data_IF_441919840000
#
_entry.id   IF_441919840000
#
_cell.length_a   1.000
_cell.length_b   1.000
_cell.length_c   1.000
_cell.angle_alpha   90.00
_cell.angle_beta   90.00
_cell.angle_gamma   90.00
#
_symmetry.space_group_name_H-M   'P 1'
#
loop_
_entity.id
_entity.type
_entity.pdbx_description
1 polymer ?
#
# COMPACT_ATOMS: atom_id res chain seq x y z
N UNK A 1 -5.13 -17.72 14.11
CA UNK A 1 -4.06 -16.92 14.33
C UNK A 1 -4.89 -15.81 13.93
N UNK A 2 -4.12 -14.95 14.71
CA UNK A 2 -4.25 -13.45 15.15
C UNK A 2 -3.46 -12.64 14.14
N UNK A 3 -4.10 -12.43 12.78
CA UNK A 3 -3.43 -11.29 12.28
C UNK A 3 -4.22 -9.92 12.51
N UNK A 4 -3.91 -8.95 13.00
CA UNK A 4 -4.17 -7.61 12.48
C UNK A 4 -3.98 -7.40 11.50
N UNK A 5 -5.17 -6.99 10.42
CA UNK A 5 -4.81 -6.50 9.06
C UNK A 5 -4.94 -5.23 9.05
N UNK A 6 -5.25 -4.34 9.92
CA UNK A 6 -5.17 -3.13 10.19
C UNK A 6 -4.65 -2.82 11.42
N UNK A 7 -3.18 -2.56 11.51
CA UNK A 7 -2.35 -2.22 12.34
C UNK A 7 -2.06 -0.81 12.74
N UNK A 8 -1.61 -0.43 13.52
CA UNK A 8 -1.13 0.76 13.99
C UNK A 8 0.38 0.55 13.89
N UNK A 9 0.86 1.48 12.85
CA UNK A 9 2.53 1.29 13.17
C UNK A 9 3.42 2.40 12.93
N UNK A 10 3.91 2.82 13.55
CA UNK A 10 5.11 4.00 13.63
C UNK A 10 6.48 3.57 13.24
N UNK A 11 6.62 4.52 12.01
CA UNK A 11 8.07 4.69 11.70
C UNK A 11 8.69 5.91 11.95
N UNK A 12 10.09 6.28 11.56
CA UNK A 12 10.94 7.80 11.84
C UNK A 12 9.79 8.59 11.19
N UNK A 13 9.12 8.86 10.19
CA UNK A 13 8.69 9.58 9.34
C UNK A 13 6.81 9.84 9.64
N UNK A 14 6.62 8.52 8.88
CA UNK A 14 5.28 8.33 8.76
C UNK A 14 4.54 7.25 9.74
N UNK A 15 3.50 7.33 10.07
CA UNK A 15 2.43 6.66 11.32
C UNK A 15 2.02 5.62 9.78
N UNK A 16 1.04 4.20 9.98
CA UNK A 16 0.45 3.48 9.19
C UNK A 16 -0.20 3.60 10.48
N UNK A 17 -2.26 4.04 9.97
CA UNK A 17 -3.57 3.74 10.72
C UNK A 17 -4.52 2.74 10.00
N UNK A 18 -5.22 2.05 10.95
CA UNK A 18 -6.64 1.17 9.86
C UNK A 18 -7.23 2.92 9.02
N UNK A 19 -7.79 2.75 8.06
CA UNK A 19 -8.66 3.24 7.01
C UNK A 19 -9.71 3.90 7.85
N UNK A 20 -10.24 4.78 8.15
CA UNK A 20 -11.78 5.36 8.66
C UNK A 20 -12.57 5.87 7.60
N UNK A 21 -13.97 5.84 7.64
CA UNK A 21 -14.53 6.53 7.23
C UNK A 21 -14.22 7.97 6.46
N UNK A 22 -14.51 8.33 7.71
CA UNK A 22 -13.73 9.99 8.04
C UNK A 22 -12.77 9.92 7.06
N UNK A 23 -11.87 9.50 6.17
CA UNK A 23 -10.50 9.77 5.52
C UNK A 23 -10.73 9.81 4.04
N UNK A 24 -12.35 9.84 3.68
CA UNK A 24 -12.63 10.12 2.44
C UNK A 24 -12.18 11.17 1.78
N UNK A 25 -12.14 12.36 2.16
CA UNK A 25 -12.03 13.25 1.20
C UNK A 25 -10.29 13.63 0.86
N UNK A 26 -9.57 13.10 2.15
CA UNK A 26 -7.92 13.19 1.84
C UNK A 26 -7.24 11.97 0.89
N UNK A 27 -8.27 10.60 1.66
CA UNK A 27 -7.94 9.97 0.79
C UNK A 27 -8.46 9.89 -1.23
N UNK A 28 -9.45 10.72 -1.37
CA UNK A 28 -10.11 11.03 -3.27
C UNK A 28 -9.20 12.26 -3.12
N UNK A 29 -8.29 13.17 -2.67
CA UNK A 29 -7.77 13.72 -3.12
C UNK A 29 -6.24 13.31 -3.40
N UNK A 30 -5.30 12.99 -2.39
CA UNK A 30 -4.16 11.91 -3.05
C UNK A 30 -4.50 11.00 -3.97
N UNK A 31 -5.59 10.24 -4.48
CA UNK A 31 -5.96 9.36 -5.55
C UNK A 31 -6.34 9.81 -6.56
N UNK A 32 -7.01 11.23 -6.75
CA UNK A 32 -7.32 11.63 -7.69
C UNK A 32 -6.07 12.58 -8.84
N UNK A 33 -4.93 12.33 -7.96
CA UNK A 33 -3.75 12.28 -9.08
C UNK A 33 -3.34 11.93 -10.23
N UNK A 34 -3.85 12.16 -11.61
CA UNK A 34 -3.36 11.36 -12.67
C UNK A 34 -2.33 10.26 -13.11
N UNK A 35 -1.19 11.12 -12.20
CA UNK A 35 0.27 11.50 -12.38
C UNK A 35 0.63 9.64 -11.49
N UNK A 36 0.12 9.65 -10.55
CA UNK A 36 0.33 8.51 -9.46
C UNK A 36 0.02 6.96 -9.95
N UNK A 37 -0.90 6.98 -11.18
CA UNK A 37 -1.49 5.95 -11.76
C UNK A 37 -0.67 6.01 -13.30
N UNK A 38 -0.26 6.78 -13.48
CA UNK A 38 0.60 6.63 -15.29
C UNK A 38 0.69 5.43 -14.99
N UNK A 39 1.87 4.61 -14.35
CA UNK A 39 2.73 3.52 -14.64
C UNK A 39 2.00 2.07 -14.48
N UNK A 40 0.68 2.74 -13.51
CA UNK A 40 -0.34 1.47 -13.11
C UNK A 40 -0.91 1.09 -14.52
N UNK A 41 -1.20 -0.66 -14.44
CA UNK A 41 -1.76 -1.62 -15.53
C UNK A 41 -3.26 -0.74 -15.77
N UNK A 42 -4.09 -0.02 -14.40
CA UNK A 42 -5.30 0.80 -14.88
C UNK A 42 -5.05 2.03 -14.50
N UNK A 43 -4.76 2.60 -16.08
CA UNK A 43 -4.04 4.12 -15.47
C UNK A 43 -4.96 4.73 -15.61
N UNK A 44 -6.11 4.60 -15.53
CA UNK A 44 -7.35 5.44 -15.50
C UNK A 44 -8.20 5.54 -14.23
N UNK A 45 -7.30 4.58 -13.46
CA UNK A 45 -7.91 5.38 -12.00
C UNK A 45 -8.29 6.38 -10.89
N UNK A 46 -7.33 7.49 -11.45
CA UNK A 46 -7.67 8.98 -11.03
C UNK A 46 -8.89 9.66 -11.56
N UNK A 47 -9.65 8.76 -12.51
CA UNK A 47 -11.35 8.99 -12.64
C UNK A 47 -12.20 9.29 -11.72
N UNK A 48 -12.92 10.04 -11.02
CA UNK A 48 -13.83 10.34 -10.22
C UNK A 48 -14.68 9.32 -9.57
N UNK A 49 -15.17 8.34 -10.55
CA UNK A 49 -15.84 7.16 -10.40
C UNK A 49 -15.32 6.22 -10.01
N UNK A 50 -13.88 5.92 -10.39
CA UNK A 50 -12.69 5.07 -9.79
C UNK A 50 -12.30 5.13 -8.75
N UNK A 51 -11.88 6.44 -8.12
CA UNK A 51 -11.64 6.80 -6.99
C UNK A 51 -12.76 6.22 -6.05
N UNK A 52 -13.35 6.89 -6.18
CA UNK A 52 -14.85 6.79 -4.93
C UNK A 52 -15.17 4.92 -4.97
N UNK A 53 -14.70 4.19 -5.84
CA UNK A 53 -14.98 3.04 -5.80
C UNK A 53 -13.91 2.25 -5.07
N UNK A 54 -12.49 2.55 -5.43
CA UNK A 54 -11.21 2.36 -4.70
C UNK A 54 -11.39 2.26 -3.27
N UNK A 55 -12.09 3.89 -2.72
CA UNK A 55 -12.05 4.09 -1.33
C UNK A 55 -13.33 3.00 -0.74
N UNK A 56 -14.48 2.79 -1.46
CA UNK A 56 -15.25 2.10 -1.06
C UNK A 56 -14.80 0.45 -0.83
N UNK A 57 -13.91 0.16 -1.85
CA UNK A 57 -13.58 -1.32 -1.53
C UNK A 57 -12.24 -1.41 -0.79
N UNK A 58 -11.54 -0.20 -0.15
CA UNK A 58 -10.78 -0.15 0.48
C UNK A 58 -11.57 -0.56 2.33
N UNK A 59 -12.19 0.64 2.51
CA UNK A 59 -13.17 0.34 3.89
C UNK A 59 -13.77 -0.86 3.34
N UNK A 60 -14.36 -1.80 2.33
CA UNK A 60 -15.00 -2.84 2.61
C UNK A 60 -14.29 -4.22 3.18
N UNK A 61 -12.69 -3.98 2.77
CA UNK A 61 -11.82 -4.80 2.36
C UNK A 61 -11.72 -5.33 3.72
N UNK A 62 -11.25 -4.34 5.10
CA UNK A 62 -11.14 -4.76 6.50
C UNK A 62 -9.56 -4.96 7.07
N UNK A 63 -8.65 -4.42 5.41
CA UNK A 63 -7.63 -4.62 5.62
C UNK A 63 -6.45 -3.71 5.30
N UNK A 64 -7.30 -2.47 4.72
CA UNK A 64 -6.57 -1.25 4.60
C UNK A 64 -6.36 -0.21 5.92
N UNK A 65 -4.99 0.19 5.35
CA UNK A 65 -4.24 1.24 5.94
C UNK A 65 -4.19 2.46 5.35
N UNK A 66 -4.30 3.93 6.54
CA UNK A 66 -3.53 4.68 5.40
C UNK A 66 -1.71 5.49 6.15
N UNK A 67 -1.61 5.85 5.40
CA UNK A 67 -0.05 6.45 5.54
C UNK A 67 -0.15 8.28 5.57
N UNK A 68 0.50 8.17 6.94
CA UNK A 68 0.08 9.71 8.12
C UNK A 68 1.39 10.37 8.33
N UNK A 69 1.53 11.43 7.69
CA UNK A 69 2.55 12.22 8.00
C UNK A 69 2.45 12.84 9.89
N UNK A 70 3.60 12.67 10.33
CA UNK A 70 3.84 13.72 11.38
C UNK A 70 2.75 14.78 12.13
N UNK A 71 2.40 15.59 10.85
CA UNK A 71 1.48 16.76 10.91
C UNK A 71 -0.07 16.56 10.91
N UNK A 72 -0.27 14.67 10.49
CA UNK A 72 -1.56 14.45 10.34
C UNK A 72 -2.09 14.29 9.32
N UNK A 73 -1.10 14.00 8.52
CA UNK A 73 -1.81 14.45 6.82
C UNK A 73 -1.63 13.25 6.61
N UNK A 74 -2.99 12.43 5.53
CA UNK A 74 -3.04 11.31 4.69
C UNK A 74 -2.22 11.65 3.24
N UNK A 75 -1.44 10.78 3.13
CA UNK A 75 -0.21 11.06 2.09
C UNK A 75 -0.53 10.02 1.41
N UNK A 76 -0.89 8.81 0.99
CA UNK A 76 -1.03 7.26 0.98
C UNK A 76 -1.85 6.46 1.62
N UNK A 77 -1.95 4.82 0.95
CA UNK A 77 -2.62 3.79 1.61
C UNK A 77 -1.98 2.57 1.14
N UNK A 78 -2.28 1.19 1.84
CA UNK A 78 -1.87 0.18 1.63
C UNK A 78 -3.15 -0.99 1.96
N UNK A 79 -2.94 -2.20 1.39
CA UNK A 79 -3.60 -3.19 1.51
C UNK A 79 -3.27 -4.08 2.28
N UNK A 80 -3.34 -5.14 3.28
CA UNK A 80 -3.21 -6.39 3.74
C UNK A 80 -4.59 -7.18 3.00
N UNK A 81 -4.42 -7.95 1.87
CA UNK A 81 -5.55 -8.56 1.43
C UNK A 81 -5.76 -9.87 2.99
N UNK A 82 -6.36 -10.72 2.44
CA UNK A 82 -6.97 -12.16 3.35
C UNK A 82 -5.85 -12.42 2.87
N UNK A 83 -5.36 -13.17 4.37
CA UNK A 83 -4.38 -14.09 4.27
C UNK A 83 -4.43 -15.33 3.65
N UNK A 84 -3.60 -16.09 3.23
CA UNK A 84 -3.85 -17.52 2.55
C UNK A 84 -2.73 -18.22 3.77
N UNK A 85 -3.74 -18.52 4.58
CA UNK A 85 -2.98 -19.64 5.83
C UNK A 85 -2.46 -20.81 5.90
N UNK A 86 -3.23 -21.25 4.76
CA UNK A 86 -2.55 -22.89 4.40
C UNK A 86 -0.98 -23.20 3.85
N UNK A 87 -0.80 -21.53 3.09
CA UNK A 87 0.34 -21.67 2.21
C UNK A 87 1.24 -20.38 2.90
N UNK A 88 1.01 -19.84 4.11
CA UNK A 88 1.56 -19.22 4.89
C UNK A 88 2.00 -18.29 4.47
N UNK A 89 1.24 -17.23 3.57
CA UNK A 89 1.31 -16.12 2.74
C UNK A 89 0.25 -15.29 2.66
N UNK A 90 0.55 -13.99 2.88
CA UNK A 90 0.17 -12.79 2.69
C UNK A 90 0.23 -11.78 1.88
N UNK A 91 -0.72 -11.71 0.61
CA UNK A 91 -0.51 -10.34 -0.27
C UNK A 91 -0.57 -8.71 0.30
N UNK A 92 0.05 -8.12 0.02
CA UNK A 92 -0.11 -6.74 0.47
C UNK A 92 -0.01 -5.89 -0.94
N UNK A 93 -1.14 -5.33 -1.30
CA UNK A 93 -1.56 -4.57 -2.64
C UNK A 93 -2.27 -3.11 -2.20
N UNK A 94 -2.58 -2.83 -3.62
CA UNK A 94 -3.07 -1.00 -3.48
C UNK A 94 -2.39 -0.50 -2.98
N UNK A 95 -1.34 -0.18 -2.86
CA UNK A 95 -0.12 0.88 -2.17
C UNK A 95 0.22 2.01 -3.09
N UNK A 96 -0.13 3.34 -2.38
CA UNK A 96 0.35 4.54 -3.08
C UNK A 96 0.42 5.38 -2.35
N UNK A 97 1.36 6.38 -3.09
CA UNK A 97 1.77 7.97 -2.45
C UNK A 97 1.62 8.92 -2.90
N UNK A 98 1.78 9.97 -2.93
CA UNK A 98 1.15 11.12 -3.00
C UNK A 98 3.03 11.30 -4.04
N UNK A 99 2.67 12.33 -4.76
CA UNK A 99 3.80 12.63 -5.57
C UNK A 99 5.34 12.94 -4.99
N UNK A 100 4.90 14.14 -3.90
CA UNK A 100 6.42 14.29 -3.38
C UNK A 100 6.83 13.82 -2.33
N UNK A 101 6.56 12.31 -2.01
CA UNK A 101 6.90 11.33 -1.44
C UNK A 101 7.17 10.25 -1.91
N UNK A 102 7.33 10.34 -3.39
CA UNK A 102 7.83 9.52 -4.10
C UNK A 102 9.40 8.97 -4.35
N UNK A 103 10.04 8.77 -3.12
CA UNK A 103 11.05 8.99 -2.75
C UNK A 103 11.30 7.39 -2.36
N UNK A 104 12.81 6.78 -2.76
CA UNK A 104 13.31 5.54 -2.18
C UNK A 104 12.99 5.78 -0.96
N UNK A 105 13.53 6.73 -0.27
CA UNK A 105 13.51 6.23 1.14
C UNK A 105 12.18 6.15 1.57
N UNK A 106 11.32 7.48 1.44
CA UNK A 106 10.04 7.10 1.63
C UNK A 106 9.33 5.96 1.80
N UNK A 107 9.33 5.26 0.23
CA UNK A 107 8.89 3.92 -0.28
C UNK A 107 9.29 2.64 0.50
N UNK A 108 10.69 2.94 1.13
CA UNK A 108 11.30 1.97 2.02
C UNK A 108 11.19 2.08 3.17
N UNK A 109 10.61 3.21 3.72
CA UNK A 109 10.03 3.66 5.03
C UNK A 109 8.29 2.61 5.47
N UNK A 110 7.69 2.78 4.18
CA UNK A 110 6.27 2.61 4.28
C UNK A 110 6.46 0.69 4.29
N UNK A 111 7.15 0.61 3.04
CA UNK A 111 7.43 -0.86 2.76
C UNK A 111 7.58 -1.54 4.21
N UNK A 112 8.82 -1.21 4.56
CA UNK A 112 9.25 -1.90 6.00
C UNK A 112 8.53 -1.83 6.90
N UNK A 113 8.13 -0.79 7.11
CA UNK A 113 6.59 -1.09 8.09
C UNK A 113 5.30 -2.07 7.70
N UNK A 114 4.93 -2.13 6.47
CA UNK A 114 4.16 -3.35 6.55
C UNK A 114 4.97 -4.50 6.22
N UNK A 115 6.32 -4.67 6.01
CA UNK A 115 6.79 -6.08 5.90
C UNK A 115 6.95 -6.64 6.94
N UNK A 116 7.38 -5.64 7.97
CA UNK A 116 8.07 -6.11 9.18
C UNK A 116 6.43 -6.58 9.96
N UNK A 117 5.28 -6.27 10.23
CA UNK A 117 4.05 -6.35 10.57
C UNK A 117 3.62 -7.60 10.37
N UNK A 118 3.71 -8.15 8.68
CA UNK A 118 3.37 -9.36 7.45
C UNK A 118 4.62 -10.47 8.48
N UNK A 119 5.83 -10.20 8.24
CA UNK A 119 6.56 -11.44 8.85
C UNK A 119 6.91 -11.76 10.24
N UNK A 120 5.78 -10.73 11.15
CA UNK A 120 6.22 -11.62 11.97
C UNK A 120 4.63 -12.59 12.49
N UNK A 121 4.27 -12.78 11.17
CA UNK A 121 2.89 -13.97 11.37
C UNK A 121 3.19 -14.54 10.26
N UNK A 122 3.48 -14.51 9.05
CA UNK A 122 3.65 -15.18 7.89
C UNK A 122 4.93 -15.24 6.85
N UNK A 123 5.57 -16.22 7.24
CA UNK A 123 6.79 -16.56 5.91
C UNK A 123 7.02 -15.90 4.87
N UNK A 124 5.65 -15.63 4.11
CA UNK A 124 6.16 -15.46 2.84
C UNK A 124 5.51 -14.07 2.81
N UNK A 125 5.70 -12.63 1.95
CA UNK A 125 4.56 -11.91 1.25
C UNK A 125 4.89 -11.69 -0.30
N UNK A 126 3.43 -11.55 -0.83
CA UNK A 126 3.23 -11.33 -2.66
C UNK A 126 3.47 -10.20 -2.37
N UNK A 127 3.38 -9.49 -3.68
CA UNK A 127 3.27 -8.17 -4.44
C UNK A 127 2.86 -8.45 -5.37
N UNK A 128 2.13 -7.27 -6.19
CA UNK A 128 1.27 -7.38 -7.53
C UNK A 128 2.50 -5.83 -7.80
N UNK A 129 3.23 -5.97 -8.52
CA UNK A 129 4.22 -4.88 -9.61
C UNK A 129 3.72 -4.67 -11.02
N UNK A 130 3.40 -3.88 -11.53
CA UNK A 130 3.27 -3.71 -12.96
C UNK A 130 4.60 -4.22 -13.21
N UNK A 131 5.15 -4.80 -14.63
CA UNK A 131 6.10 -4.95 -15.24
C UNK A 131 6.95 -3.62 -15.83
N UNK A 132 6.08 -2.95 -15.81
CA UNK A 132 6.47 -1.28 -16.13
C UNK A 132 6.45 -0.58 -15.17
N UNK A 133 6.33 -0.78 -13.76
CA UNK A 133 6.40 -0.11 -13.15
C UNK A 133 8.00 -0.33 -12.54
N UNK A 134 9.28 0.12 -13.09
CA UNK A 134 10.45 0.45 -12.82
C UNK A 134 10.68 0.56 -11.27
N UNK A 135 10.03 2.04 -10.84
CA UNK A 135 10.86 2.46 -9.61
C UNK A 135 9.97 1.45 -8.56
N UNK A 136 8.77 1.12 -8.69
CA UNK A 136 8.41 0.45 -7.44
C UNK A 136 8.82 -1.02 -7.60
N UNK A 137 9.53 -1.84 -8.73
CA UNK A 137 10.49 -3.12 -8.92
C UNK A 137 12.00 -2.79 -8.06
N UNK A 138 12.44 -1.70 -8.78
CA UNK A 138 13.99 -1.26 -7.82
C UNK A 138 13.63 -1.08 -6.51
N UNK A 139 13.28 -0.43 -6.07
CA UNK A 139 13.09 -0.64 -4.52
C UNK A 139 12.64 -1.66 -4.17
N UNK A 140 11.57 -2.70 -4.48
CA UNK A 140 10.99 -4.00 -3.68
C UNK A 140 12.30 -4.48 -4.26
N UNK A 141 12.49 -5.07 -5.24
CA UNK A 141 14.04 -6.18 -4.92
C UNK A 141 15.45 -5.87 -5.00
N UNK A 142 15.73 -3.87 -5.26
CA UNK A 142 17.21 -4.01 -4.62
C UNK A 142 17.36 -3.69 -3.06
N UNK A 143 16.16 -2.99 -2.68
CA UNK A 143 15.96 -2.95 -1.50
C UNK A 143 15.60 -3.57 -0.34
N UNK A 144 14.32 -3.90 -0.80
CA UNK A 144 13.62 -4.85 -0.01
C UNK A 144 14.16 -6.48 -0.14
N UNK A 145 14.58 -6.51 -0.97
CA UNK A 145 14.75 -7.72 -1.06
C UNK A 145 14.20 -8.83 -1.35
N UNK A 146 13.34 -8.49 -2.48
CA UNK A 146 11.73 -9.11 -3.19
C UNK A 146 12.82 -9.94 -4.13
N UNK A 147 12.15 -11.29 -3.87
CA UNK A 147 12.94 -11.97 -5.75
C UNK A 147 11.37 -11.54 -6.83
N UNK A 148 12.08 -11.20 -8.06
CA UNK A 148 10.32 -11.55 -9.05
C UNK A 148 10.24 -13.07 -9.28
N UNK A 149 8.76 -13.03 -9.03
CA UNK A 149 8.46 -14.05 -9.43
C UNK A 149 6.98 -13.57 -10.57
N UNK A 150 6.91 -14.42 -11.38
CA UNK A 150 6.12 -14.36 -12.77
C UNK A 150 4.70 -13.93 -12.05
N UNK A 151 4.51 -12.20 -12.83
CA UNK A 151 2.73 -12.22 -12.18
C UNK A 151 1.75 -12.90 -13.10
N UNK A 152 0.75 -13.22 -12.60
CA UNK A 152 -0.45 -13.63 -13.66
C UNK A 152 -0.81 -12.71 -14.20
#
# INVERSE_FOLDING_TARGET
MDFDRQPSLQGPKFTLRPLLDSDHDAFVAVASDPLIWEEHPESDRATPEKVEQFFADALASGGAVVVVTGDGEIIGSSRFEVPDEARDRILIDHTFLARPYWTLEDYVEVKSLLFDHAFATFGTIELRVGVDNTRTRHAVEDFLGAVYVETA
#
